data_IF_358963504252
#
_entry.id   IF_358963504252
#
_cell.length_a   1.000
_cell.length_b   1.000
_cell.length_c   1.000
_cell.angle_alpha   90.00
_cell.angle_beta   90.00
_cell.angle_gamma   90.00
#
_symmetry.space_group_name_H-M   'P 1'
#
loop_
_entity.id
_entity.type
_entity.pdbx_description
1 polymer ?
#
# COMPACT_ATOMS: atom_id res chain seq x y z
N UNK A 1 21.92 -28.91 17.21
CA UNK A 1 22.59 -27.74 16.66
C UNK A 1 21.27 -26.91 17.06
N UNK A 2 21.80 -25.79 18.27
CA UNK A 2 20.77 -24.71 18.56
C UNK A 2 20.28 -24.16 17.80
N UNK A 3 18.89 -24.38 16.62
CA UNK A 3 17.98 -23.42 15.77
C UNK A 3 18.06 -22.44 16.74
N UNK A 4 18.61 -21.04 16.51
CA UNK A 4 18.22 -20.09 16.97
C UNK A 4 16.66 -19.05 16.75
N UNK A 5 15.39 -19.39 17.62
CA UNK A 5 14.28 -18.58 16.98
C UNK A 5 15.20 -17.31 16.51
N UNK A 6 15.38 -16.58 15.05
CA UNK A 6 14.92 -15.09 15.19
C UNK A 6 13.95 -15.00 15.46
N UNK A 7 13.53 -14.05 16.78
CA UNK A 7 12.27 -13.19 16.95
C UNK A 7 11.69 -13.17 15.69
N UNK A 8 10.10 -13.53 15.17
CA UNK A 8 9.61 -12.38 14.20
C UNK A 8 9.70 -10.98 14.48
N UNK A 9 10.33 -10.20 13.45
CA UNK A 9 10.37 -8.86 13.02
C UNK A 9 8.75 -9.01 12.48
N UNK A 10 8.28 -7.59 12.79
CA UNK A 10 6.78 -7.35 13.22
C UNK A 10 6.16 -7.90 12.20
N UNK A 11 4.76 -8.43 12.51
CA UNK A 11 3.81 -9.02 11.69
C UNK A 11 3.36 -8.22 10.45
N UNK A 12 3.57 -9.03 9.52
CA UNK A 12 3.61 -7.52 7.81
C UNK A 12 1.56 -7.48 8.05
N UNK A 13 0.74 -8.37 8.78
CA UNK A 13 -0.57 -7.83 8.74
C UNK A 13 -1.01 -6.30 9.54
N UNK A 14 0.45 -5.91 10.03
CA UNK A 14 0.17 -4.49 10.66
C UNK A 14 0.46 -3.71 10.19
N UNK A 15 1.37 -4.07 8.67
CA UNK A 15 2.01 -2.87 8.07
C UNK A 15 1.14 -2.37 6.82
N UNK A 16 0.85 -3.22 6.18
CA UNK A 16 -0.87 -2.94 5.32
C UNK A 16 -1.76 -2.48 5.58
N UNK A 17 -2.59 -2.51 6.87
CA UNK A 17 -3.42 -1.75 7.38
C UNK A 17 -2.83 -0.90 7.71
N UNK A 18 -1.81 -0.50 8.19
CA UNK A 18 -1.01 1.18 8.49
C UNK A 18 -0.92 2.02 7.57
N UNK A 19 -0.20 1.22 6.33
CA UNK A 19 0.37 1.81 5.25
C UNK A 19 -1.35 2.72 4.40
N UNK A 20 -2.68 1.64 4.48
CA UNK A 20 -3.83 1.78 4.40
C UNK A 20 -4.93 2.74 4.99
N UNK A 21 -4.29 2.88 6.31
CA UNK A 21 -5.16 3.71 7.31
C UNK A 21 -4.42 5.62 6.89
N UNK A 22 -3.03 4.98 6.99
CA UNK A 22 -3.03 6.13 6.78
C UNK A 22 -2.73 6.87 4.71
N UNK A 23 -2.92 6.52 4.08
CA UNK A 23 -3.16 6.68 2.98
C UNK A 23 -4.83 7.22 2.84
N UNK A 24 -5.55 6.91 3.44
CA UNK A 24 -6.77 7.33 3.30
C UNK A 24 -7.30 7.81 4.55
N UNK A 25 -7.54 7.70 5.85
CA UNK A 25 -7.82 8.60 7.37
C UNK A 25 -6.32 9.42 7.83
N UNK A 26 -5.06 8.97 7.93
CA UNK A 26 -3.94 9.56 8.71
C UNK A 26 -3.93 11.04 8.22
N UNK A 27 -4.41 11.75 9.55
CA UNK A 27 -2.87 13.05 9.69
C UNK A 27 -1.58 12.56 9.85
N UNK A 28 -0.93 12.72 8.31
CA UNK A 28 0.71 12.56 8.47
C UNK A 28 0.70 13.69 8.75
N UNK A 29 2.29 14.04 8.77
CA UNK A 29 2.86 15.42 8.66
C UNK A 29 3.24 15.22 6.89
N UNK A 30 2.97 16.05 6.38
CA UNK A 30 3.14 16.37 4.95
C UNK A 30 4.83 15.51 4.89
N UNK A 31 5.48 16.01 5.40
CA UNK A 31 6.62 15.91 5.21
C UNK A 31 7.57 14.04 5.35
N UNK A 32 6.56 13.41 6.48
CA UNK A 32 6.90 11.93 6.80
C UNK A 32 6.15 11.02 5.63
N UNK A 33 4.83 11.28 5.15
CA UNK A 33 4.46 10.96 4.06
C UNK A 33 4.97 10.79 2.76
N UNK A 34 5.99 12.05 2.64
CA UNK A 34 6.49 12.55 1.40
C UNK A 34 7.74 11.42 1.42
N UNK A 35 8.69 11.48 2.72
CA UNK A 35 9.65 10.09 2.63
C UNK A 35 9.38 9.48 2.59
N UNK A 36 8.24 8.67 2.82
CA UNK A 36 7.88 7.40 2.82
C UNK A 36 7.34 7.19 1.68
N UNK A 37 6.79 7.85 0.85
CA UNK A 37 6.81 8.02 -0.74
C UNK A 37 7.98 7.98 -1.35
N UNK A 38 9.10 8.34 -1.35
CA UNK A 38 10.14 8.34 -1.63
C UNK A 38 10.88 6.76 -1.48
N UNK A 39 11.02 6.80 0.41
CA UNK A 39 11.50 5.28 0.38
C UNK A 39 10.64 4.32 0.13
N UNK A 40 9.91 4.39 -0.65
CA UNK A 40 9.10 3.21 -1.11
C UNK A 40 9.74 3.40 -3.17
N UNK A 41 9.39 4.35 -3.56
CA UNK A 41 9.69 4.59 -4.72
C UNK A 41 11.67 4.44 -4.77
N UNK A 42 12.36 4.40 -4.28
CA UNK A 42 13.73 4.03 -3.77
C UNK A 42 14.00 2.37 -3.93
N UNK A 43 13.13 1.62 -3.17
CA UNK A 43 13.00 0.20 -2.70
C UNK A 43 12.62 -0.95 -3.65
N UNK A 44 11.65 0.29 -5.04
CA UNK A 44 10.65 -0.22 -5.96
C UNK A 44 11.02 0.32 -7.53
N UNK A 45 11.78 0.94 -7.49
CA UNK A 45 13.31 2.12 -8.40
C UNK A 45 12.65 2.00 -9.96
N UNK A 46 12.69 0.60 -10.34
CA UNK A 46 12.24 -0.10 -11.82
C UNK A 46 10.60 0.30 -11.82
N UNK A 47 9.41 0.25 -11.00
CA UNK A 47 8.23 0.47 -10.92
C UNK A 47 7.44 1.76 -10.67
N UNK A 48 8.00 2.13 -9.62
CA UNK A 48 7.34 3.28 -9.16
C UNK A 48 8.27 4.51 -8.76
N UNK A 49 7.97 5.87 -8.97
CA UNK A 49 8.21 6.73 -8.70
C UNK A 49 7.78 7.52 -7.55
N UNK A 50 8.92 7.36 -6.84
CA UNK A 50 8.15 7.75 -5.20
C UNK A 50 7.97 9.15 -4.58
N UNK A 51 8.29 10.52 -5.70
CA UNK A 51 8.07 11.74 -6.26
C UNK A 51 6.52 12.18 -6.45
N UNK A 52 6.35 11.01 -7.51
CA UNK A 52 4.72 11.05 -7.99
C UNK A 52 4.00 10.28 -7.38
N UNK A 53 4.50 9.31 -6.91
CA UNK A 53 3.33 8.33 -6.10
C UNK A 53 3.32 9.57 -4.51
N UNK A 54 4.16 10.71 -4.49
CA UNK A 54 3.11 11.17 -3.12
C UNK A 54 2.07 12.29 -3.86
N UNK A 55 2.44 12.47 -4.62
CA UNK A 55 1.76 13.79 -5.30
C UNK A 55 0.14 12.76 -5.92
N UNK A 56 0.43 11.84 -6.49
CA UNK A 56 -0.75 11.35 -6.87
C UNK A 56 -1.91 10.47 -5.40
N UNK A 57 -1.26 10.54 -4.36
CA UNK A 57 -1.79 10.16 -3.08
C UNK A 57 -2.35 11.31 -2.25
N UNK A 58 -1.82 12.60 -2.81
CA UNK A 58 -2.71 14.04 -2.53
C UNK A 58 -3.99 14.05 -3.18
N UNK A 59 -3.77 13.86 -4.46
CA UNK A 59 -4.97 14.20 -5.60
C UNK A 59 -5.75 13.06 -5.65
N UNK A 60 -5.68 11.79 -5.33
CA UNK A 60 -6.80 10.69 -4.77
C UNK A 60 -7.66 11.59 -3.75
N UNK A 61 -6.41 11.78 -2.34
CA UNK A 61 -7.13 12.28 -1.19
C UNK A 61 -8.08 13.01 -1.43
N UNK A 62 -7.93 14.20 -2.18
CA UNK A 62 -8.87 15.55 -2.55
C UNK A 62 -10.21 14.79 -3.79
N UNK A 63 -9.68 13.82 -4.32
CA UNK A 63 -10.79 12.84 -5.09
C UNK A 63 -11.69 12.54 -4.71
N UNK A 64 -11.22 11.34 -3.36
CA UNK A 64 -12.39 10.60 -2.99
C UNK A 64 -13.41 11.07 -2.30
N UNK A 65 -13.27 12.33 -1.97
CA UNK A 65 -14.62 13.18 -1.01
C UNK A 65 -15.23 13.67 -1.57
N UNK A 66 -15.04 13.99 -3.37
CA UNK A 66 -15.84 14.46 -4.12
C UNK A 66 -16.79 13.63 -4.75
N UNK A 67 -16.88 12.29 -4.81
CA UNK A 67 -17.70 11.15 -4.76
C UNK A 67 -18.43 10.74 -4.00
N UNK A 68 -19.80 11.17 -4.24
CA UNK A 68 -20.84 11.25 -3.64
C UNK A 68 -21.09 9.02 -3.20
N UNK A 69 -21.52 8.15 -1.81
CA UNK A 69 -21.33 7.03 -1.85
C UNK A 69 -20.32 6.53 -2.35
N UNK A 70 -19.08 6.93 -1.92
CA UNK A 70 -17.92 6.18 -2.04
C UNK A 70 -16.95 6.24 -0.75
N UNK A 71 -16.82 5.09 -0.48
CA UNK A 71 -16.25 4.43 1.15
C UNK A 71 -15.31 3.68 0.74
N UNK A 72 -13.99 4.14 0.64
CA UNK A 72 -13.44 2.97 0.59
C UNK A 72 -12.08 2.90 2.06
N UNK A 73 -12.42 1.74 2.57
CA UNK A 73 -11.81 0.67 3.81
C UNK A 73 -10.69 -0.02 3.47
N UNK A 74 -10.36 -0.59 2.76
CA UNK A 74 -9.39 -1.35 1.92
C UNK A 74 -8.40 -1.21 0.97
N UNK A 75 -7.55 -1.83 0.97
CA UNK A 75 -7.04 -1.53 -0.37
C UNK A 75 -7.29 -1.94 -2.16
N UNK A 76 -7.93 -3.07 -2.17
CA UNK A 76 -8.71 -4.03 -2.88
C UNK A 76 -9.49 -2.74 -3.15
N UNK A 77 -10.53 -2.06 -2.62
CA UNK A 77 -11.03 -1.06 -3.15
C UNK A 77 -10.74 0.35 -3.75
N UNK A 78 -9.82 0.56 -2.63
CA UNK A 78 -8.95 1.85 -4.33
C UNK A 78 -8.63 1.58 -5.44
N UNK A 79 -8.36 0.36 -5.29
CA UNK A 79 -7.14 -0.74 -6.13
C UNK A 79 -8.51 -0.98 -7.52
N UNK A 80 -9.64 -1.10 -7.21
CA UNK A 80 -10.87 -1.12 -8.04
C UNK A 80 -11.81 -0.12 -8.25
N UNK A 81 -11.71 0.83 -7.62
CA UNK A 81 -12.04 2.24 -8.00
C UNK A 81 -10.79 2.73 -8.89
N UNK A 82 -9.88 3.00 -8.77
CA UNK A 82 -8.46 3.33 -9.52
C UNK A 82 -8.83 2.20 -11.11
N UNK A 83 -8.93 1.41 -11.47
CA UNK A 83 -8.95 0.72 -12.33
C UNK A 83 -11.12 0.91 -13.00
N UNK A 84 -11.82 0.78 -12.31
CA UNK A 84 -13.07 0.69 -12.67
C UNK A 84 -13.73 2.40 -13.13
N UNK A 85 -12.61 3.31 -12.71
CA UNK A 85 -13.28 4.61 -13.41
C UNK A 85 -12.07 4.99 -14.33
N UNK A 86 -11.33 3.98 -14.81
CA UNK A 86 -10.47 4.30 -15.96
C UNK A 86 -9.16 5.25 -15.46
N UNK A 87 -8.52 5.47 -14.18
CA UNK A 87 -7.70 6.35 -13.68
C UNK A 87 -6.13 5.46 -13.70
N UNK A 88 -6.51 4.41 -14.44
CA UNK A 88 -4.66 3.94 -14.28
C UNK A 88 -3.98 4.81 -15.17
N UNK A 89 -4.29 5.75 -16.18
CA UNK A 89 -3.33 6.09 -16.69
C UNK A 89 -3.01 7.69 -15.64
N UNK A 90 -4.12 8.05 -15.05
CA UNK A 90 -4.13 9.48 -14.28
C UNK A 90 -3.07 9.30 -12.47
N UNK A 91 -3.18 7.74 -12.12
CA UNK A 91 -2.42 7.32 -11.20
C UNK A 91 -1.91 6.36 -10.83
N UNK A 92 -1.12 5.67 -12.19
CA UNK A 92 -0.06 5.15 -12.41
C UNK A 92 0.64 4.21 -10.97
N UNK A 93 1.41 5.12 -10.31
CA UNK A 93 2.57 4.97 -9.57
C UNK A 93 1.70 4.51 -8.34
N UNK A 94 0.65 5.07 -7.88
CA UNK A 94 -0.59 4.33 -6.54
C UNK A 94 -0.77 3.30 -6.98
N UNK A 95 -1.26 3.05 -8.41
CA UNK A 95 -2.31 1.73 -8.85
C UNK A 95 -1.13 0.57 -8.44
N UNK A 96 0.26 0.71 -9.55
CA UNK A 96 1.51 -0.13 -9.25
C UNK A 96 1.69 -0.38 -7.76
N UNK A 97 1.80 0.58 -6.77
CA UNK A 97 2.03 0.41 -5.11
C UNK A 97 1.17 -0.36 -4.47
N UNK A 98 -0.24 -0.15 -4.82
CA UNK A 98 -1.18 -1.07 -4.36
C UNK A 98 -1.42 -2.57 -4.51
N UNK A 99 -0.68 -2.79 -5.79
CA UNK A 99 -0.95 -4.02 -6.69
C UNK A 99 0.69 -4.61 -6.03
N UNK A 100 1.52 -3.84 -5.85
CA UNK A 100 2.81 -4.26 -5.32
C UNK A 100 2.56 -5.02 -3.77
N UNK A 101 1.67 -4.02 -2.73
CA UNK A 101 1.64 -4.41 -1.44
C UNK A 101 0.63 -5.39 -1.41
N UNK A 102 -0.40 -6.01 -1.98
CA UNK A 102 -1.15 -6.74 -1.69
C UNK A 102 -0.76 -7.84 -2.28
N UNK A 103 0.40 -7.92 -3.26
CA UNK A 103 0.78 -9.07 -3.52
C UNK A 103 1.65 -9.98 -2.60
N UNK A 104 2.78 -8.92 -1.94
CA UNK A 104 3.50 -9.20 -0.84
C UNK A 104 2.65 -9.57 0.20
N UNK A 105 1.29 -9.24 0.56
CA UNK A 105 0.67 -9.50 1.74
C UNK A 105 -0.11 -10.79 1.44
N UNK A 106 -0.75 -11.05 0.63
CA UNK A 106 -0.86 -12.24 -0.40
C UNK A 106 0.19 -13.54 -0.27
N UNK A 107 1.11 -12.95 -0.79
CA UNK A 107 2.27 -13.97 -0.44
C UNK A 107 2.72 -14.44 0.86
N UNK A 108 2.82 -13.61 2.15
CA UNK A 108 3.31 -13.90 2.97
C UNK A 108 2.03 -15.04 4.22
N UNK A 109 1.01 -14.71 3.69
CA UNK A 109 -0.66 -14.96 4.25
C UNK A 109 -0.69 -16.56 3.68
N UNK A 110 0.11 -16.83 2.11
CA UNK A 110 0.25 -17.99 1.52
C UNK A 110 1.17 -18.38 2.16
N UNK A 111 2.33 -18.16 2.67
CA UNK A 111 3.39 -18.93 3.25
C UNK A 111 3.16 -19.88 4.41
N UNK A 112 2.76 -18.88 5.56
CA UNK A 112 2.67 -19.02 6.85
C UNK A 112 1.39 -20.23 6.42
N UNK A 113 0.61 -20.02 6.11
CA UNK A 113 -0.80 -21.28 5.78
C UNK A 113 0.17 -22.99 4.97
N UNK A 114 1.19 -22.35 4.40
CA UNK A 114 2.06 -23.28 4.16
C UNK A 114 2.67 -24.20 5.49
N UNK A 115 3.43 -23.09 5.76
CA UNK A 115 4.22 -24.05 6.88
C UNK A 115 3.37 -24.51 8.18
N UNK A 116 2.00 -24.36 8.20
CA UNK A 116 1.67 -24.70 9.51
C UNK A 116 1.13 -26.47 9.15
N UNK A 117 1.43 -26.75 7.97
CA UNK A 117 1.61 -28.09 8.18
C UNK A 117 2.33 -28.98 8.44
N UNK A 118 3.01 -28.95 9.29
CA UNK A 118 4.36 -29.95 9.94
C UNK A 118 4.05 -30.56 11.01
#
# INVERSE_FOLDING_TARGET
>A
MKGSLVCMKPTPDLDLYLILKKLCYGIDDCDDLKKKSKDFGDIYACDVNGEQLYEEILDVRMLIPTRKNLNIERPEELLEFIVQYEYESVFPNLRISIQILLTIAVSIASCERSFSKS
#
